data_IF_351052996386
#
_entry.id   IF_351052996386
#
_cell.length_a   1.000
_cell.length_b   1.000
_cell.length_c   1.000
_cell.angle_alpha   90.00
_cell.angle_beta   90.00
_cell.angle_gamma   90.00
#
_symmetry.space_group_name_H-M   'P 1'
#
loop_
_entity.id
_entity.type
_entity.pdbx_description
1 polymer ?
#
# COMPACT_ATOMS: atom_id res chain seq x y z
N UNK A 1 -4.15 11.52 11.72
CA UNK A 1 -3.99 9.98 11.56
C UNK A 1 -3.18 9.78 12.97
N UNK A 2 -3.74 8.13 13.02
CA UNK A 2 -3.31 7.39 14.43
C UNK A 2 -1.53 6.67 14.18
N UNK A 3 -0.72 6.76 14.84
CA UNK A 3 -0.05 5.69 14.77
C UNK A 3 -0.38 4.51 15.93
N UNK A 4 0.23 2.77 15.23
CA UNK A 4 -0.01 1.88 15.96
C UNK A 4 1.32 0.85 15.65
N UNK A 5 1.32 0.12 16.39
CA UNK A 5 2.70 -0.66 16.68
C UNK A 5 2.35 -2.26 16.88
N UNK A 6 3.06 -2.61 16.01
CA UNK A 6 2.31 -4.32 16.01
C UNK A 6 2.08 -4.84 14.61
N UNK A 7 1.62 -6.22 14.19
CA UNK A 7 1.14 -6.70 13.04
C UNK A 7 -0.07 -6.06 12.76
N UNK A 8 -0.47 -5.47 11.75
CA UNK A 8 -1.42 -4.30 10.74
C UNK A 8 -2.46 -6.13 10.20
N UNK A 9 -2.14 -7.19 10.32
CA UNK A 9 -2.84 -7.78 9.28
C UNK A 9 -3.56 -8.85 10.50
N UNK A 10 -2.99 -8.87 11.96
CA UNK A 10 -4.03 -9.30 12.71
C UNK A 10 -5.77 -8.51 13.11
N UNK A 11 -5.24 -7.13 12.80
CA UNK A 11 -6.46 -6.44 12.66
C UNK A 11 -7.16 -5.90 11.66
N UNK A 12 -6.89 -7.08 10.59
CA UNK A 12 -7.73 -6.69 9.58
C UNK A 12 -9.43 -6.04 9.38
N UNK A 13 -10.14 -7.38 10.09
CA UNK A 13 -11.23 -7.11 10.49
C UNK A 13 -12.21 -5.90 10.96
N UNK A 14 -11.14 -4.80 11.19
CA UNK A 14 -11.32 -3.81 11.68
C UNK A 14 -11.00 -2.15 10.38
N UNK A 15 -10.37 -3.12 9.74
CA UNK A 15 -10.11 -1.93 8.60
C UNK A 15 -11.77 -1.85 7.71
N UNK A 16 -12.12 -0.82 7.57
CA UNK A 16 -13.15 -0.50 6.22
C UNK A 16 -11.77 -0.44 4.82
N UNK A 17 -11.05 -0.16 4.85
CA UNK A 17 -9.82 0.03 3.61
C UNK A 17 -8.44 -0.49 4.20
N UNK A 18 -8.17 -1.81 3.83
CA UNK A 18 -6.63 -2.28 4.27
C UNK A 18 -5.56 -1.96 2.78
N UNK A 19 -5.10 -0.91 3.23
CA UNK A 19 -4.60 -0.75 2.43
C UNK A 19 -2.52 -1.20 2.45
N UNK A 20 -2.19 -1.77 2.08
CA UNK A 20 -0.73 -2.66 1.62
C UNK A 20 0.45 -2.09 0.87
N UNK A 21 1.42 -0.98 1.80
CA UNK A 21 2.74 -0.83 0.30
C UNK A 21 2.76 -1.72 -0.63
N UNK A 22 2.85 -0.99 -1.88
CA UNK A 22 3.41 -1.87 -3.10
C UNK A 22 4.11 -1.31 -3.63
N UNK A 23 4.38 -2.02 -4.98
CA UNK A 23 5.39 -1.36 -6.19
C UNK A 23 4.10 -1.49 -7.95
N UNK A 24 4.48 -0.82 -8.97
CA UNK A 24 3.99 -1.26 -10.04
C UNK A 24 4.47 -2.13 -11.37
N UNK A 25 5.75 -2.83 -10.73
CA UNK A 25 6.38 -4.31 -11.41
C UNK A 25 5.39 -5.50 -11.50
N UNK A 26 5.01 -5.37 -12.39
CA UNK A 26 4.44 -6.41 -13.37
C UNK A 26 5.36 -7.72 -13.74
N UNK A 27 5.10 -8.56 -13.45
CA UNK A 27 6.43 -10.02 -14.00
C UNK A 27 5.76 -10.08 -15.59
N UNK A 28 6.15 -11.07 -16.24
CA UNK A 28 6.32 -12.12 -17.47
C UNK A 28 5.16 -13.09 -17.13
N UNK A 29 4.72 -13.44 -15.98
CA UNK A 29 3.50 -14.25 -15.82
C UNK A 29 2.44 -13.26 -15.55
N UNK A 30 2.59 -12.18 -15.66
CA UNK A 30 1.65 -10.81 -15.41
C UNK A 30 1.18 -10.74 -13.87
N UNK A 31 2.16 -11.66 -13.07
CA UNK A 31 1.97 -11.23 -11.87
C UNK A 31 2.36 -10.10 -10.99
N UNK A 32 2.03 -9.32 -10.11
CA UNK A 32 2.74 -8.48 -9.44
C UNK A 32 3.36 -8.33 -8.60
N UNK A 33 4.55 -8.18 -8.66
CA UNK A 33 6.09 -8.78 -7.38
C UNK A 33 5.76 -8.46 -6.31
N UNK A 34 5.48 -9.23 -5.65
CA UNK A 34 5.24 -9.03 -3.83
C UNK A 34 5.97 -9.99 -2.73
N UNK A 35 7.90 -10.00 -3.73
CA UNK A 35 8.73 -10.75 -2.88
C UNK A 35 8.99 -9.96 -1.28
N UNK A 36 8.45 -9.45 -0.90
CA UNK A 36 9.51 -8.72 0.34
C UNK A 36 7.83 -7.59 1.38
N UNK A 37 8.32 -7.94 2.77
CA UNK A 37 7.59 -6.69 3.49
C UNK A 37 5.97 -7.73 3.86
N UNK A 38 5.17 -5.98 3.60
CA UNK A 38 3.41 -6.54 3.92
C UNK A 38 2.83 -7.02 2.49
N UNK A 39 3.88 -6.71 1.14
CA UNK A 39 3.33 -7.21 -0.07
C UNK A 39 3.71 -8.52 -0.41
N UNK A 40 4.61 -9.11 0.62
CA UNK A 40 4.93 -10.70 0.61
C UNK A 40 3.43 -11.44 1.91
N UNK A 41 3.55 -10.67 2.96
CA UNK A 41 2.75 -11.08 3.82
C UNK A 41 0.80 -10.92 2.84
N UNK A 42 0.82 -9.84 2.27
CA UNK A 42 -0.54 -10.15 1.27
C UNK A 42 -0.82 -11.33 0.81
N UNK A 43 0.42 -11.27 -0.14
CA UNK A 43 0.24 -12.47 -1.23
C UNK A 43 -0.08 -13.39 -0.39
N UNK A 44 0.86 -13.72 1.07
CA UNK A 44 0.99 -15.33 1.40
C UNK A 44 -0.43 -15.76 2.38
N UNK A 45 -1.10 -14.42 2.73
CA UNK A 45 -2.36 -14.54 3.51
C UNK A 45 -3.23 -14.90 2.22
N UNK A 46 -3.81 -14.28 1.16
CA UNK A 46 -4.46 -14.75 0.28
C UNK A 46 -4.68 -16.00 -0.34
N UNK A 47 -3.31 -16.95 -0.11
CA UNK A 47 -3.54 -17.95 -0.66
C UNK A 47 -4.56 -19.18 -0.10
N UNK A 48 -5.20 -20.46 -1.18
CA UNK A 48 -4.49 -20.66 -2.39
C UNK A 48 -4.72 -19.71 -3.76
N UNK A 49 -5.45 -18.33 -3.91
CA UNK A 49 -6.04 -17.90 -4.94
C UNK A 49 -4.44 -17.03 -5.40
N UNK A 50 -4.77 -17.15 -6.73
CA UNK A 50 -3.44 -16.35 -7.56
C UNK A 50 -3.77 -14.70 -7.67
N UNK A 51 -4.04 -14.06 -6.56
CA UNK A 51 -4.31 -12.74 -6.21
C UNK A 51 -3.03 -11.97 -6.55
N UNK A 52 -1.81 -12.60 -6.58
CA UNK A 52 -0.74 -11.59 -7.57
C UNK A 52 -1.15 -11.54 -9.00
N UNK A 53 -1.37 -12.63 -9.47
CA UNK A 53 -1.56 -12.16 -10.95
C UNK A 53 -2.88 -11.48 -11.38
N UNK A 54 -4.40 -11.41 -10.55
CA UNK A 54 -5.47 -10.27 -10.28
C UNK A 54 -4.33 -8.63 -10.47
N UNK A 55 -3.99 -8.84 -8.65
CA UNK A 55 -3.35 -7.87 -8.33
C UNK A 55 -2.35 -6.66 -9.71
N UNK A 56 -1.55 -7.79 -10.49
CA UNK A 56 -0.71 -7.52 -12.05
C UNK A 56 -2.07 -6.86 -12.85
N UNK A 57 -2.67 -7.85 -13.18
CA UNK A 57 -3.68 -7.09 -14.43
C UNK A 57 -4.14 -5.98 -13.66
N UNK A 58 -4.87 -5.63 -12.72
CA UNK A 58 -5.16 -4.63 -12.05
C UNK A 58 -4.28 -3.36 -12.18
N UNK A 59 -2.85 -3.58 -12.19
CA UNK A 59 -1.47 -2.18 -11.84
C UNK A 59 -1.51 -2.36 -13.70
N UNK A 60 -1.48 -3.03 -14.38
CA UNK A 60 -1.63 -2.84 -16.25
C UNK A 60 -2.59 -2.29 -16.21
N UNK A 61 -4.39 -2.41 -15.93
CA UNK A 61 -5.26 -1.83 -16.21
C UNK A 61 -5.02 -0.47 -16.06
N UNK A 62 -4.30 -0.18 -14.83
CA UNK A 62 -4.76 1.33 -13.64
C UNK A 62 -3.47 2.57 -14.45
N UNK A 63 -2.22 2.20 -14.66
CA UNK A 63 -1.71 2.45 -14.66
C UNK A 63 -0.24 1.76 -16.17
N UNK A 64 -0.04 0.86 -16.52
CA UNK A 64 0.99 0.01 -16.84
C UNK A 64 1.92 -0.70 -16.51
N UNK A 65 2.70 -1.58 -16.66
CA UNK A 65 3.97 -1.51 -15.83
C UNK A 65 4.96 -0.63 -15.77
N UNK A 66 5.51 -0.79 -14.20
CA UNK A 66 5.98 0.48 -13.91
C UNK A 66 5.43 2.19 -14.07
N UNK A 67 4.28 1.91 -14.30
CA UNK A 67 3.61 3.11 -14.21
C UNK A 67 3.31 3.83 -12.48
N UNK A 68 2.82 4.98 -12.74
CA UNK A 68 2.06 5.73 -11.32
C UNK A 68 0.50 5.59 -10.78
N UNK A 69 0.14 4.62 -10.26
CA UNK A 69 -1.56 4.43 -10.23
C UNK A 69 -1.78 5.13 -8.59
N UNK A 70 -0.75 5.22 -7.72
CA UNK A 70 -1.09 6.12 -6.43
C UNK A 70 -1.76 5.15 -5.38
N UNK A 71 -2.76 5.21 -5.71
CA UNK A 71 -3.93 4.24 -4.81
C UNK A 71 -4.83 3.74 -5.55
N UNK A 72 -4.65 1.71 -5.47
CA UNK A 72 -5.39 0.81 -6.07
C UNK A 72 -6.36 0.06 -5.31
N UNK A 73 -7.28 0.20 -5.87
CA UNK A 73 -8.53 -0.41 -5.04
C UNK A 73 -8.51 -2.19 -5.87
N UNK A 74 -8.04 -3.01 -4.98
CA UNK A 74 -8.10 -4.03 -5.22
C UNK A 74 -9.39 -5.10 -5.24
N UNK A 75 -9.59 -5.23 -4.07
CA UNK A 75 -10.88 -6.16 -3.63
C UNK A 75 -11.65 -5.58 -2.34
N UNK A 76 -12.51 -5.02 -2.79
CA UNK A 76 -13.55 -4.41 -1.86
C UNK A 76 -13.05 -3.85 -0.28
N UNK A 77 -12.42 -4.48 0.21
CA UNK A 77 -11.41 -3.71 1.28
C UNK A 77 -10.35 -3.55 1.25
N UNK A 78 -9.54 -4.47 0.02
CA UNK A 78 -8.11 -4.16 0.58
C UNK A 78 -7.42 -3.11 -1.02
N UNK A 79 -6.58 -2.28 -0.83
CA UNK A 79 -6.05 -1.33 -1.44
C UNK A 79 -4.21 -1.67 -1.94
N UNK A 80 -3.94 -1.43 -2.40
CA UNK A 80 -2.53 -1.10 -2.88
C UNK A 80 -1.75 0.56 -2.54
N UNK A 81 -1.42 1.02 -1.97
CA UNK A 81 -0.69 2.02 -1.62
C UNK A 81 0.91 1.92 -2.11
N UNK A 82 0.80 2.88 -3.31
CA UNK A 82 2.25 2.54 -4.06
C UNK A 82 3.09 3.58 -3.06
N UNK A 83 4.52 3.16 -3.57
CA UNK A 83 5.31 3.45 -2.74
C UNK A 83 6.54 3.72 -3.95
N UNK A 84 6.95 3.40 -4.97
CA UNK A 84 7.73 2.81 -5.65
C UNK A 84 7.27 2.10 -7.27
N UNK A 85 8.00 2.29 -8.06
CA UNK A 85 7.46 1.63 -9.59
C UNK A 85 8.05 0.23 -9.91
N UNK A 86 9.82 0.30 -9.31
CA UNK A 86 10.28 -1.28 -9.18
C UNK A 86 10.62 -1.87 -8.29
N UNK A 87 10.40 -2.86 -7.89
CA UNK A 87 10.59 -3.28 -6.66
C UNK A 87 12.03 -3.40 -5.77
N UNK A 88 13.28 -3.34 -6.79
CA UNK A 88 14.30 -3.33 -6.95
C UNK A 88 15.35 -1.78 -5.95
N UNK A 89 14.07 -1.02 -6.54
CA UNK A 89 14.31 0.86 -6.42
C UNK A 89 13.72 1.28 -5.04
N UNK A 90 14.42 2.20 -4.82
CA UNK A 90 14.48 2.70 -3.07
C UNK A 90 12.63 2.84 -3.39
N UNK A 91 12.06 3.18 -2.43
CA UNK A 91 11.00 4.07 -2.16
C UNK A 91 11.20 5.61 -3.00
N UNK A 92 9.88 6.26 -3.36
CA UNK A 92 10.00 7.58 -3.74
C UNK A 92 9.25 8.36 -3.05
N UNK A 93 9.68 9.39 -3.04
CA UNK A 93 8.72 10.30 -1.90
C UNK A 93 7.63 10.86 -2.70
N UNK A 94 7.69 11.45 -3.81
CA UNK A 94 6.72 12.03 -5.05
C UNK A 94 5.91 11.04 -5.21
N UNK A 95 6.08 9.32 -5.33
CA UNK A 95 5.14 8.14 -5.05
C UNK A 95 4.53 8.14 -3.80
N UNK A 96 4.61 8.27 -2.98
CA UNK A 96 4.47 8.01 -1.62
C UNK A 96 3.36 9.58 -1.55
N UNK A 97 3.56 10.21 -1.72
CA UNK A 97 3.37 11.86 -1.79
C UNK A 97 1.67 11.75 -2.91
N UNK A 98 1.83 11.06 -3.99
CA UNK A 98 0.51 11.01 -4.80
C UNK A 98 -0.43 9.92 -4.40
N UNK A 99 0.15 8.98 -3.67
CA UNK A 99 -0.95 7.83 -2.80
C UNK A 99 -1.43 8.40 -1.85
N UNK A 100 -0.23 9.61 -0.95
CA UNK A 100 -1.13 9.81 0.39
C UNK A 100 -2.22 10.81 -0.60
N UNK A 101 -2.24 11.80 -1.14
CA UNK A 101 -3.01 12.53 -1.50
C UNK A 101 -4.30 11.78 -2.18
N UNK A 102 -4.14 10.45 -2.79
CA UNK A 102 -5.33 10.05 -3.20
C UNK A 102 -6.37 9.06 -2.06
N UNK A 103 -5.01 8.79 -0.80
CA UNK A 103 -6.20 8.13 0.41
C UNK A 103 -6.85 9.16 0.94
N UNK A 104 -6.00 10.33 0.80
CA UNK A 104 -6.79 11.44 1.46
C UNK A 104 -8.47 11.99 0.62
N UNK A 105 -8.42 11.65 -0.59
CA UNK A 105 -9.76 11.82 -1.41
C UNK A 105 -10.22 10.74 -1.02
N UNK A 106 -10.26 9.07 -0.96
CA UNK A 106 -10.71 8.10 -0.53
C UNK A 106 -11.16 8.48 0.59
N UNK A 107 -10.73 9.20 1.54
CA UNK A 107 -11.40 9.02 3.29
C UNK A 107 -12.22 10.33 3.11
N UNK A 108 -12.18 11.35 2.66
CA UNK A 108 -13.38 11.82 2.44
C UNK A 108 -14.67 12.04 1.59
N UNK A 109 -14.21 10.97 0.98
CA UNK A 109 -15.95 10.08 0.46
C UNK A 109 -15.78 8.84 1.42
N UNK A 110 -15.73 8.45 2.34
CA UNK A 110 -15.78 7.69 3.23
C UNK A 110 -15.02 8.32 4.92
N UNK A 111 -16.17 9.22 5.12
CA UNK A 111 -15.42 10.10 6.70
C UNK A 111 -15.69 9.44 7.55
N UNK A 112 -16.44 8.06 7.42
CA UNK A 112 -16.15 6.85 8.77
C UNK A 112 -15.79 6.16 8.70
N UNK A 113 -14.50 5.70 7.65
CA UNK A 113 -14.20 4.60 7.31
C UNK A 113 -12.91 4.45 7.79
N UNK A 114 -12.55 4.01 8.51
CA UNK A 114 -11.33 3.35 9.04
C UNK A 114 -10.32 2.38 8.27
N UNK A 115 -9.24 3.32 7.73
CA UNK A 115 -8.39 2.84 6.99
C UNK A 115 -6.84 2.53 7.54
N UNK A 116 -6.27 0.82 7.29
CA UNK A 116 -5.25 0.92 8.34
C UNK A 116 -4.57 0.63 6.79
N UNK A 117 -2.99 0.98 7.18
CA UNK A 117 -1.74 1.47 6.37
C UNK A 117 -0.63 0.75 6.97
N UNK A 118 0.26 -0.24 6.34
CA UNK A 118 1.73 -0.13 6.95
C UNK A 118 2.86 1.08 6.53
N UNK A 119 3.86 1.54 7.27
CA UNK A 119 4.31 2.48 7.39
C UNK A 119 4.83 2.46 5.96
N UNK A 120 4.84 3.56 5.07
CA UNK A 120 5.11 3.40 3.96
C UNK A 120 6.45 4.11 3.69
N UNK A 121 7.09 3.19 2.58
CA UNK A 121 8.65 3.57 1.72
C UNK A 121 9.95 2.92 3.23
N UNK A 122 9.73 2.64 4.30
CA UNK A 122 10.81 2.14 4.83
C UNK A 122 10.78 0.87 5.01
N UNK A 123 11.97 0.19 6.02
CA UNK A 123 12.32 -1.21 5.87
C UNK A 123 13.39 -1.91 4.32
N UNK A 124 12.14 -2.69 3.47
CA UNK A 124 12.36 -2.61 2.06
C UNK A 124 12.15 -1.62 1.04
N UNK A 125 11.56 -0.63 1.17
CA UNK A 125 11.98 0.76 0.84
C UNK A 125 12.68 1.31 1.04
N UNK A 126 13.90 1.20 2.07
CA UNK A 126 14.61 2.34 2.12
C UNK A 126 14.89 3.54 2.83
N UNK A 127 13.51 4.13 2.52
CA UNK A 127 13.71 5.63 3.54
C UNK A 127 13.75 5.42 4.92
N UNK A 128 14.41 6.84 5.74
CA UNK A 128 14.25 7.12 6.80
C UNK A 128 12.68 7.55 7.34
N UNK A 129 12.42 7.32 8.38
CA UNK A 129 10.61 7.60 8.95
C UNK A 129 10.62 8.94 8.85
N UNK A 130 11.63 9.62 9.13
CA UNK A 130 11.70 11.00 9.04
C UNK A 130 11.80 11.64 8.21
N UNK A 131 11.69 11.71 6.84
CA UNK A 131 11.84 11.71 5.44
C UNK A 131 9.86 11.55 5.04
N UNK A 132 9.63 10.43 5.60
CA UNK A 132 8.44 9.81 5.32
C UNK A 132 7.25 10.59 5.91
N UNK A 133 7.96 11.06 7.07
CA UNK A 133 6.94 11.15 8.24
C UNK A 133 5.88 12.66 8.01
N UNK A 134 6.46 13.92 7.33
CA UNK A 134 5.46 14.61 6.51
C UNK A 134 4.36 14.56 5.78
N UNK A 135 4.92 13.41 5.12
CA UNK A 135 3.87 13.45 3.93
C UNK A 135 2.29 12.54 4.72
N UNK A 136 2.91 11.44 6.22
CA UNK A 136 1.83 10.63 6.42
C UNK A 136 1.23 11.46 7.30
N UNK A 137 1.81 12.43 8.32
CA UNK A 137 1.16 13.19 9.12
C UNK A 137 0.08 14.27 8.39
N UNK A 138 0.12 14.40 7.08
CA UNK A 138 -1.19 15.18 6.47
C UNK A 138 -2.47 13.77 6.46
N UNK A 139 -2.33 12.61 6.39
CA UNK A 139 -3.30 11.65 6.44
C UNK A 139 -4.41 12.24 7.46
N UNK A 140 -5.56 11.95 7.36
CA UNK A 140 -6.92 12.38 8.65
C UNK A 140 -6.66 10.97 9.60
N UNK A 141 -6.95 11.27 10.90
CA UNK A 141 -7.26 10.57 12.02
C UNK A 141 -7.99 9.45 11.64
N UNK A 142 -8.72 8.87 10.59
CA UNK A 142 -9.23 7.51 10.50
C UNK A 142 -8.34 6.87 9.86
N UNK A 143 -7.38 7.33 9.21
CA UNK A 143 -5.56 6.42 9.27
C UNK A 143 -5.32 5.97 10.12
N UNK A 144 -4.89 5.06 10.51
CA UNK A 144 -3.99 4.16 11.24
C UNK A 144 -2.72 3.82 10.39
N UNK A 145 -1.53 4.60 10.33
CA UNK A 145 -0.61 4.00 10.42
C UNK A 145 0.59 2.97 10.89
N UNK A 146 0.72 1.30 10.84
CA UNK A 146 1.05 0.97 11.42
C UNK A 146 2.38 0.45 11.38
N UNK A 147 3.45 0.37 12.36
CA UNK A 147 5.05 -0.06 12.06
C UNK A 147 5.08 -1.40 13.05
N UNK A 148 5.72 -2.82 12.31
CA UNK A 148 6.42 -3.71 13.05
C UNK A 148 7.48 -3.08 14.24
N UNK A 149 7.70 -3.67 15.18
CA UNK A 149 8.73 -4.11 16.00
C UNK A 149 10.24 -3.98 15.02
#
# INVERSE_FOLDING_TARGET
MTRRQGNMFDEYERADLFCVTANSYVRDDGALTMGAGAAKQLRVWMRPQPYAGRLGSFVEMECGHLGVYGLLEADGRIALFQTKTHWKQKARLEVIGKSAMQLIKWTAKHPRGTVYLNYPGIGCGGLQKSRVRPIIEELPDTVHVWTRE
#
